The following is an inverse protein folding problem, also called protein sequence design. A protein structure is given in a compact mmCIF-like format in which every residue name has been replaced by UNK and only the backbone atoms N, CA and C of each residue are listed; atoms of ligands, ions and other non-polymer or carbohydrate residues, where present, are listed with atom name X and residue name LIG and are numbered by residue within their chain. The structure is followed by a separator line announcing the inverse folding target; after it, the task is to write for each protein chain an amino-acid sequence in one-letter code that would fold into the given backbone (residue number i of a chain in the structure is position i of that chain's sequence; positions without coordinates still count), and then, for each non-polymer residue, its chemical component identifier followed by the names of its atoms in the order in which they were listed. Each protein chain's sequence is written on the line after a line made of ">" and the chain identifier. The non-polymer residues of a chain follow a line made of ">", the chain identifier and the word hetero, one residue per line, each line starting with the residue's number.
data_IF_806267530727
#
_entry.id   IF_806267530727
#
_cell.length_a   1.000
_cell.length_b   1.000
_cell.length_c   1.000
_cell.angle_alpha   90.00
_cell.angle_beta   90.00
_cell.angle_gamma   90.00
#
_symmetry.space_group_name_H-M   'P 1'
#
loop_
_entity.id
_entity.type
_entity.pdbx_description
1 polymer ?
#
# COMPACT_ATOMS: atom_id res chain seq x y z
N UNK A 1 43.55 17.04 9.47
CA UNK A 1 42.41 15.56 9.46
C UNK A 1 41.34 15.81 8.73
N UNK A 2 41.07 15.54 7.74
CA UNK A 2 39.58 15.60 6.66
C UNK A 2 38.49 14.60 7.39
N UNK A 3 37.29 15.20 8.15
CA UNK A 3 36.51 15.08 8.58
C UNK A 3 36.18 13.57 7.73
N UNK A 4 35.98 12.38 7.83
CA UNK A 4 35.29 11.21 7.22
C UNK A 4 33.70 11.33 6.86
N UNK A 5 32.96 12.27 7.94
CA UNK A 5 31.49 12.43 7.23
C UNK A 5 31.61 13.63 6.66
N UNK A 6 32.65 14.40 5.93
CA UNK A 6 32.16 15.79 4.97
C UNK A 6 32.93 15.27 3.56
N UNK A 7 32.42 13.78 3.46
CA UNK A 7 32.41 13.56 1.78
C UNK A 7 31.13 13.62 1.02
N UNK A 8 31.41 14.52 -0.11
CA UNK A 8 30.24 14.24 -1.26
C UNK A 8 29.21 13.32 -1.18
N UNK A 9 29.88 12.21 -1.18
CA UNK A 9 29.37 11.03 -0.78
C UNK A 9 28.03 10.47 0.04
N UNK A 10 27.84 11.42 0.64
CA UNK A 10 27.06 11.71 2.02
C UNK A 10 26.51 13.03 1.74
N UNK A 11 26.35 13.59 1.09
CA UNK A 11 25.10 14.58 0.23
C UNK A 11 23.83 14.60 0.50
N UNK A 12 22.61 15.14 0.81
CA UNK A 12 21.10 14.77 0.68
C UNK A 12 21.06 14.10 -0.84
N UNK A 13 21.48 15.00 -1.44
CA UNK A 13 21.03 13.95 -2.98
C UNK A 13 21.69 12.58 -2.88
N UNK A 14 22.93 12.11 -2.76
CA UNK A 14 23.75 10.79 -2.65
C UNK A 14 22.99 9.91 -1.55
N UNK A 15 22.75 10.07 -0.57
CA UNK A 15 22.01 9.43 0.65
C UNK A 15 20.51 9.45 0.19
N UNK A 16 19.72 10.38 -0.47
CA UNK A 16 18.09 10.54 -0.83
C UNK A 16 18.41 8.96 -2.12
N UNK A 17 19.54 9.33 -2.94
CA UNK A 17 19.84 8.34 -4.17
C UNK A 17 19.79 6.87 -3.59
N UNK A 18 20.93 6.72 -2.82
CA UNK A 18 20.80 5.44 -2.27
C UNK A 18 20.12 4.60 -1.49
N UNK A 19 19.44 5.48 -0.71
CA UNK A 19 18.55 5.03 0.56
C UNK A 19 16.95 3.80 -0.70
N UNK A 20 16.81 4.92 -1.69
CA UNK A 20 16.09 4.94 -2.68
C UNK A 20 16.06 3.65 -3.83
N UNK A 21 17.46 2.87 -3.74
CA UNK A 21 17.96 2.37 -4.67
C UNK A 21 17.71 0.66 -3.99
N UNK A 22 18.03 0.89 -2.41
CA UNK A 22 17.84 -0.30 -1.61
C UNK A 22 16.85 -1.12 -2.18
N UNK A 23 16.83 -2.25 -1.82
CA UNK A 23 15.61 -3.76 -2.38
C UNK A 23 14.68 -3.11 -1.49
N UNK A 24 13.25 -2.64 -1.59
CA UNK A 24 12.42 -3.17 -0.50
C UNK A 24 12.28 -4.27 -0.42
N UNK A 25 12.29 -5.12 0.81
CA UNK A 25 12.46 -6.28 1.55
C UNK A 25 10.59 -6.75 2.10
N UNK A 26 10.14 -5.83 2.28
CA UNK A 26 8.38 -5.65 2.49
C UNK A 26 7.21 -4.72 1.65
N UNK A 27 6.13 -5.58 1.35
CA UNK A 27 4.83 -5.46 1.15
C UNK A 27 4.14 -6.35 -0.19
N UNK A 28 3.26 -6.88 -0.07
CA UNK A 28 2.59 -7.36 -0.91
C UNK A 28 1.69 -6.68 -1.73
N UNK A 29 1.76 -5.46 -0.85
CA UNK A 29 0.73 -4.59 -1.91
C UNK A 29 1.79 -3.81 -2.80
N UNK A 30 3.29 -4.30 -2.73
CA UNK A 30 4.22 -3.42 -3.19
C UNK A 30 4.47 -4.68 -4.77
N UNK A 31 3.96 -5.94 -4.37
CA UNK A 31 4.61 -6.37 -5.41
C UNK A 31 3.02 -6.91 -6.28
N UNK A 32 2.25 -6.37 -5.88
CA UNK A 32 0.87 -6.50 -6.32
C UNK A 32 1.02 -5.41 -7.38
N UNK A 33 1.59 -4.41 -7.36
CA UNK A 33 1.19 -2.99 -8.11
C UNK A 33 0.22 -2.19 -8.19
N UNK A 34 -0.27 -2.51 -6.79
CA UNK A 34 -1.75 -1.78 -7.35
C UNK A 34 -2.02 -0.06 -7.11
N UNK A 35 -1.10 0.37 -6.02
CA UNK A 35 -0.83 1.73 -5.44
C UNK A 35 0.41 2.18 -6.64
N UNK A 36 0.46 2.49 -7.93
CA UNK A 36 1.57 3.12 -8.40
C UNK A 36 1.98 4.47 -7.68
N UNK A 37 3.35 4.65 -7.82
CA UNK A 37 3.57 6.54 -7.13
C UNK A 37 3.14 7.22 -8.04
N UNK A 38 2.71 8.65 -7.48
CA UNK A 38 2.33 9.92 -8.42
C UNK A 38 2.53 10.64 -7.00
N UNK A 39 3.67 11.40 -7.58
CA UNK A 39 4.70 12.25 -7.01
C UNK A 39 4.56 13.61 -7.40
N UNK A 40 3.93 14.30 -5.92
CA UNK A 40 3.36 15.48 -6.24
C UNK A 40 4.03 17.04 -5.41
N UNK A 41 4.17 18.01 -5.46
CA UNK A 41 4.65 19.33 -5.56
C UNK A 41 4.45 19.50 -4.26
N UNK A 42 3.29 19.11 -3.80
CA UNK A 42 2.56 20.16 -2.69
C UNK A 42 1.60 18.88 -2.04
N UNK A 43 1.74 18.87 -0.50
CA UNK A 43 1.46 18.36 0.60
C UNK A 43 -0.18 18.39 0.69
N UNK A 44 -0.49 18.89 0.22
CA UNK A 44 -2.42 19.16 0.01
C UNK A 44 -2.01 18.53 -1.61
N UNK A 45 -3.08 17.64 -1.58
CA UNK A 45 -3.56 17.17 -2.67
C UNK A 45 -5.09 17.22 -2.84
N UNK A 46 -5.51 17.19 -3.81
CA UNK A 46 -6.98 17.48 -4.12
C UNK A 46 -7.05 16.73 -5.57
N UNK A 47 -8.23 15.77 -5.45
CA UNK A 47 -8.80 15.02 -5.88
C UNK A 47 -10.18 15.27 -6.38
N UNK A 48 -10.33 15.52 -7.58
CA UNK A 48 -11.75 15.66 -8.50
C UNK A 48 -12.76 14.47 -8.85
N UNK A 49 -13.38 14.62 -8.33
CA UNK A 49 -15.01 13.53 -8.50
C UNK A 49 -15.33 14.05 -9.29
N UNK A 50 -15.33 12.92 -10.69
CA UNK A 50 -16.08 13.39 -11.68
C UNK A 50 -16.97 12.81 -11.91
N UNK A 51 -18.19 12.36 -11.47
CA UNK A 51 -19.49 11.61 -11.82
C UNK A 51 -20.02 11.28 -13.50
N UNK A 52 -18.86 11.02 -14.05
CA UNK A 52 -18.95 10.35 -15.34
C UNK A 52 -20.29 10.69 -15.81
N UNK A 53 -21.32 11.10 -16.17
CA UNK A 53 -22.69 10.66 -17.53
C UNK A 53 -22.82 9.56 -18.65
N UNK A 54 -22.24 8.58 -18.42
CA UNK A 54 -22.61 7.34 -19.89
C UNK A 54 -23.35 7.00 -20.25
N UNK A 55 -24.24 8.49 -20.68
CA UNK A 55 -25.46 8.21 -21.83
C UNK A 55 -24.94 7.76 -22.84
N UNK A 56 -25.84 6.57 -23.25
CA UNK A 56 -26.25 6.45 -25.02
C UNK A 56 -26.31 7.58 -25.74
N UNK A 57 -25.75 7.96 -26.64
CA UNK A 57 -25.99 8.79 -27.89
C UNK A 57 -26.57 8.55 -28.62
N UNK A 58 -28.06 8.72 -28.60
CA UNK A 58 -28.93 8.50 -29.93
C UNK A 58 -28.39 8.81 -31.50
N UNK A 59 -28.82 7.67 -31.99
CA UNK A 59 -28.51 7.76 -33.48
C UNK A 59 -29.53 9.04 -34.22
N UNK A 60 -28.65 9.51 -35.17
CA UNK A 60 -29.37 10.45 -35.70
C UNK A 60 -29.43 10.14 -36.54
N UNK A 61 -30.25 10.70 -37.96
CA UNK A 61 -30.11 10.73 -39.50
C UNK A 61 -28.61 11.95 -39.36
N UNK A 62 -28.00 11.40 -40.84
CA UNK A 62 -27.20 11.84 -41.39
C UNK A 62 -27.42 13.80 -41.74
N UNK A 63 -26.82 14.71 -41.20
CA UNK A 63 -27.51 16.17 -41.30
C UNK A 63 -28.01 16.92 -40.43
N UNK A 64 -28.27 15.55 -39.12
CA UNK A 64 -28.77 16.06 -37.40
C UNK A 64 -28.14 16.75 -36.61
N UNK A 65 -28.45 18.26 -35.90
CA UNK A 65 -27.44 18.74 -35.39
C UNK A 65 -27.16 17.84 -33.93
N UNK A 66 -25.63 17.77 -33.94
CA UNK A 66 -25.65 16.89 -32.84
C UNK A 66 -25.59 17.17 -31.69
N UNK A 67 -25.97 16.01 -30.66
CA UNK A 67 -26.54 16.06 -29.50
C UNK A 67 -25.23 16.72 -28.29
N UNK A 68 -26.03 17.43 -27.56
CA UNK A 68 -25.22 18.26 -26.81
C UNK A 68 -24.75 17.78 -25.26
N UNK A 69 -23.48 17.16 -24.99
CA UNK A 69 -23.36 16.51 -23.76
C UNK A 69 -23.13 17.02 -23.04
N UNK A 70 -23.78 16.53 -21.86
CA UNK A 70 -24.02 16.96 -20.33
C UNK A 70 -22.77 16.64 -19.50
N UNK A 71 -22.16 18.01 -19.18
CA UNK A 71 -21.22 17.40 -18.10
C UNK A 71 -21.53 17.04 -16.54
N UNK A 72 -20.79 16.30 -16.01
CA UNK A 72 -21.31 15.40 -14.92
C UNK A 72 -20.38 17.26 -14.25
N UNK A 73 -21.14 16.64 -12.41
CA UNK A 73 -21.19 17.92 -11.73
C UNK A 73 -19.77 17.45 -11.11
N UNK A 74 -18.55 18.21 -10.83
CA UNK A 74 -17.18 17.78 -10.11
C UNK A 74 -16.98 18.60 -8.88
N UNK A 75 -16.70 17.53 -7.49
CA UNK A 75 -16.65 17.99 -6.58
C UNK A 75 -15.02 17.81 -5.78
N UNK A 76 -14.65 18.94 -5.66
CA UNK A 76 -13.20 18.90 -4.91
C UNK A 76 -13.34 18.25 -3.55
N UNK A 77 -11.83 17.52 -3.73
CA UNK A 77 -12.27 17.11 -1.68
C UNK A 77 -10.29 16.72 -1.81
N UNK A 78 -9.96 18.19 -0.49
CA UNK A 78 -8.79 17.64 -0.22
C UNK A 78 -8.13 17.09 1.08
N UNK A 79 -6.96 16.36 0.04
CA UNK A 79 -6.39 15.46 1.24
C UNK A 79 -5.17 16.27 1.75
N UNK A 80 -4.54 16.24 2.81
CA UNK A 80 -3.56 16.72 3.40
C UNK A 80 -2.41 14.86 3.95
N UNK A 81 -1.44 14.98 3.04
CA UNK A 81 -0.44 13.97 2.74
C UNK A 81 0.20 13.72 4.32
N UNK A 82 0.32 12.53 4.91
CA UNK A 82 0.96 12.92 6.39
C UNK A 82 2.55 12.96 5.92
N UNK A 83 3.43 12.77 7.48
CA UNK A 83 4.75 13.22 7.65
C UNK A 83 5.16 12.38 8.43
N UNK A 84 6.07 11.14 8.08
CA UNK A 84 6.61 10.24 8.82
C UNK A 84 8.51 10.52 9.03
N UNK A 85 8.66 11.14 10.04
CA UNK A 85 10.09 11.42 10.28
C UNK A 85 10.53 10.40 10.73
N UNK A 86 12.00 10.03 10.88
CA UNK A 86 12.42 8.79 11.93
C UNK A 86 13.97 9.04 11.75
N UNK A 87 14.68 9.70 13.24
CA UNK A 87 16.00 9.81 13.32
C UNK A 87 16.41 8.20 14.17
N UNK A 88 18.07 8.72 13.65
CA UNK A 88 18.97 7.70 14.34
C UNK A 88 20.33 8.19 14.88
N UNK A 89 20.84 7.55 15.35
CA UNK A 89 22.83 8.26 15.27
C UNK A 89 23.35 7.34 15.21
N UNK A 90 24.85 7.59 14.63
CA UNK A 90 25.77 6.54 14.35
C UNK A 90 26.87 7.16 15.32
N UNK A 91 27.41 6.74 16.27
CA UNK A 91 28.24 6.86 17.34
C UNK A 91 29.90 6.48 16.89
N UNK A 92 30.87 6.99 17.46
CA UNK A 92 32.29 6.71 17.01
C UNK A 92 32.40 4.86 17.61
N UNK A 93 31.71 4.72 19.19
CA UNK A 93 32.04 3.40 19.56
C UNK A 93 31.34 2.11 18.60
N UNK A 94 30.68 2.40 17.66
CA UNK A 94 29.62 1.39 16.70
C UNK A 94 30.63 1.37 15.36
N UNK A 95 32.01 2.14 15.56
CA UNK A 95 33.25 1.88 14.29
C UNK A 95 34.11 1.76 14.96
N UNK A 96 34.65 2.08 16.13
CA UNK A 96 35.82 1.81 16.72
C UNK A 96 35.83 0.17 17.02
N UNK A 97 36.99 -0.27 16.76
CA UNK A 97 37.26 -1.55 17.05
C UNK A 97 36.29 -2.93 16.82
N UNK A 98 35.38 -2.31 16.33
CA UNK A 98 34.27 -3.28 16.13
C UNK A 98 34.58 -4.01 14.73
N UNK A 99 34.11 -5.33 14.21
CA UNK A 99 35.02 -6.00 13.56
C UNK A 99 33.68 -5.58 12.42
N UNK A 100 34.13 -6.02 10.95
CA UNK A 100 32.91 -5.22 10.12
C UNK A 100 32.07 -7.12 9.98
N UNK A 101 31.21 -6.88 9.59
CA UNK A 101 29.94 -7.93 9.42
C UNK A 101 30.09 -8.80 8.41
N UNK A 102 30.58 -10.70 8.35
CA UNK A 102 30.77 -10.85 7.52
C UNK A 102 32.20 -11.49 6.81
N UNK A 103 33.06 -10.58 8.04
CA UNK A 103 34.43 -10.43 7.75
C UNK A 103 35.40 -10.83 8.61
N UNK A 104 36.56 -11.41 8.61
CA UNK A 104 37.40 -12.09 9.87
C UNK A 104 38.58 -11.24 10.40
N UNK A 105 38.81 -10.31 9.24
CA UNK A 105 39.75 -9.82 9.11
C UNK A 105 39.88 -8.02 9.23
N UNK A 106 38.80 -7.78 8.87
CA UNK A 106 38.28 -6.28 8.37
C UNK A 106 37.76 -5.59 9.33
N UNK A 107 37.99 -4.15 10.05
CA UNK A 107 37.53 -3.56 10.97
C UNK A 107 35.67 -2.60 10.06
N UNK A 108 35.12 -2.31 10.79
CA UNK A 108 33.98 -2.14 10.86
C UNK A 108 34.50 -0.48 9.99
N UNK A 109 33.84 -0.20 9.03
CA UNK A 109 33.98 1.09 8.41
C UNK A 109 32.61 2.17 8.79
N UNK A 110 32.65 3.69 8.97
CA UNK A 110 31.67 4.31 8.84
C UNK A 110 30.69 4.35 7.91
N UNK A 111 30.88 3.94 7.25
CA UNK A 111 30.20 3.88 5.64
C UNK A 111 29.26 2.54 5.94
N UNK A 112 29.62 1.72 5.92
CA UNK A 112 29.27 0.44 6.79
C UNK A 112 28.18 0.28 8.09
N UNK A 113 28.50 0.98 8.50
CA UNK A 113 27.33 1.35 10.05
C UNK A 113 26.61 2.26 8.96
N UNK A 114 26.71 3.42 8.50
CA UNK A 114 25.81 4.15 7.81
C UNK A 114 24.86 3.30 7.33
N UNK A 115 24.92 2.57 6.34
CA UNK A 115 24.26 1.92 5.13
C UNK A 115 23.68 0.65 5.86
N UNK A 116 23.73 0.18 7.00
CA UNK A 116 23.09 -0.82 7.83
C UNK A 116 22.07 0.27 8.46
N UNK A 117 22.13 1.29 9.45
CA UNK A 117 21.65 1.89 9.79
C UNK A 117 20.53 2.72 8.61
N UNK A 118 20.47 2.84 7.67
CA UNK A 118 19.84 3.65 6.77
C UNK A 118 19.00 2.43 5.71
N UNK A 119 19.62 1.34 6.10
CA UNK A 119 18.55 -0.29 5.31
C UNK A 119 17.57 -0.32 6.51
N UNK A 120 17.87 -0.28 7.72
CA UNK A 120 17.13 -0.72 8.79
C UNK A 120 15.78 0.43 9.15
N UNK A 121 16.12 1.98 8.95
CA UNK A 121 15.58 2.79 8.78
C UNK A 121 14.50 2.77 7.12
N UNK A 122 15.01 2.45 6.25
CA UNK A 122 14.45 2.17 5.27
C UNK A 122 13.18 1.08 5.06
N UNK A 123 13.45 -0.18 6.22
CA UNK A 123 12.76 -1.31 6.32
C UNK A 123 11.80 -0.67 7.63
N UNK A 124 11.60 0.04 8.19
CA UNK A 124 10.63 0.69 9.02
C UNK A 124 9.72 1.91 7.93
N UNK A 125 10.24 2.81 7.16
CA UNK A 125 9.50 3.12 6.22
C UNK A 125 8.67 2.41 5.61
N UNK A 126 9.13 1.07 5.14
CA UNK A 126 8.70 0.30 4.15
C UNK A 126 7.35 -0.73 4.89
N UNK A 127 7.07 -0.92 6.58
CA UNK A 127 6.56 -1.51 6.78
C UNK A 127 5.05 -0.60 7.12
N UNK A 128 5.50 0.37 7.61
CA UNK A 128 4.44 1.98 7.56
C UNK A 128 3.92 2.02 6.34
N UNK A 129 4.60 2.70 5.14
CA UNK A 129 3.70 2.18 3.90
C UNK A 129 2.73 1.33 3.43
N UNK A 130 3.38 -0.09 4.18
CA UNK A 130 2.58 -0.82 3.34
C UNK A 130 1.30 -0.97 4.22
N UNK A 131 1.49 -0.85 5.66
CA UNK A 131 0.36 -0.61 7.03
C UNK A 131 -1.06 0.58 6.28
N UNK A 132 -0.30 1.87 5.91
CA UNK A 132 -1.52 2.60 5.26
C UNK A 132 -1.48 2.24 4.08
N UNK A 133 -1.46 1.71 2.93
CA UNK A 133 -1.64 1.02 1.43
C UNK A 133 -3.04 -0.28 1.92
N UNK A 134 -2.80 -0.63 3.06
CA UNK A 134 -3.71 -1.70 3.63
C UNK A 134 -4.80 -0.55 4.21
N UNK A 135 -4.55 0.35 4.85
CA UNK A 135 -5.51 1.10 5.13
C UNK A 135 -6.30 1.72 3.73
N UNK A 136 -5.85 2.43 3.02
CA UNK A 136 -6.55 2.62 1.69
C UNK A 136 -7.09 1.53 1.21
N UNK A 137 -6.93 -0.03 1.12
CA UNK A 137 -7.68 -1.07 0.49
C UNK A 137 -8.65 -1.37 1.28
N UNK A 138 -8.66 -1.18 2.58
CA UNK A 138 -10.01 -1.34 3.77
C UNK A 138 -10.81 -0.13 3.56
N UNK A 139 -10.39 0.86 3.04
CA UNK A 139 -10.88 2.02 2.59
C UNK A 139 -11.35 3.00 3.90
N UNK A 140 -10.02 2.95 5.13
CA UNK A 140 -9.71 3.36 6.00
C UNK A 140 -8.00 3.31 6.44
N UNK A 141 -7.71 4.36 6.21
CA UNK A 141 -6.33 4.92 6.46
C UNK A 141 -5.92 4.85 7.98
N UNK A 142 -5.28 4.48 8.63
CA UNK A 142 -5.03 4.36 9.64
C UNK A 142 -3.59 4.78 10.36
N UNK A 143 -3.40 5.70 11.25
CA UNK A 143 -2.14 5.74 11.31
C UNK A 143 -1.25 4.96 12.06
N UNK A 144 -0.07 4.71 12.69
CA UNK A 144 0.33 3.63 13.17
C UNK A 144 0.02 3.77 14.79
N UNK A 145 -0.55 4.41 15.41
CA UNK A 145 -1.64 4.34 17.29
C UNK A 145 -3.13 3.65 16.69
N UNK A 146 -3.56 3.71 15.17
CA UNK A 146 -4.45 3.42 15.21
C UNK A 146 -5.88 4.57 15.03
N UNK A 147 -5.41 5.59 14.87
CA UNK A 147 -6.01 6.90 15.04
C UNK A 147 -6.65 6.81 13.42
N UNK A 148 -7.27 7.27 13.14
CA UNK A 148 -8.24 7.39 11.77
C UNK A 148 -7.65 8.69 11.40
N UNK A 149 -6.20 8.64 10.27
CA UNK A 149 -6.12 9.74 9.14
C UNK A 149 -7.58 10.00 8.25
N UNK A 150 -7.66 8.85 7.79
CA UNK A 150 -9.09 9.59 6.85
C UNK A 150 -9.45 7.46 6.65
N UNK A 151 -10.84 8.58 6.58
CA UNK A 151 -11.81 7.24 6.33
C UNK A 151 -12.39 7.81 5.15
N UNK A 152 -12.35 7.17 3.87
CA UNK A 152 -12.58 7.67 2.75
C UNK A 152 -14.15 7.13 2.30
N UNK A 153 -14.83 6.25 3.01
CA UNK A 153 -16.04 6.35 2.83
C UNK A 153 -16.76 7.55 2.89
N UNK A 154 -16.75 7.84 4.54
CA UNK A 154 -17.25 9.30 4.78
C UNK A 154 -16.74 9.93 3.95
N UNK A 155 -15.04 10.14 3.64
CA UNK A 155 -14.89 11.02 2.56
C UNK A 155 -15.51 11.50 1.51
N UNK A 156 -15.96 10.22 0.82
CA UNK A 156 -16.27 10.10 -0.75
C UNK A 156 -18.06 9.95 -0.76
N UNK A 157 -18.78 10.08 0.41
CA UNK A 157 -20.02 10.14 0.70
C UNK A 157 -20.51 8.65 -0.02
N UNK A 158 -19.65 7.71 0.51
CA UNK A 158 -20.12 6.14 0.08
C UNK A 158 -20.29 5.22 0.91
N UNK A 159 -21.54 4.81 1.14
CA UNK A 159 -21.49 3.30 1.98
C UNK A 159 -20.38 2.07 1.67
N UNK A 160 -19.75 1.54 2.82
CA UNK A 160 -18.91 0.45 2.70
C UNK A 160 -20.18 -0.76 2.43
N UNK A 161 -19.44 -1.40 1.19
CA UNK A 161 -20.27 -2.43 0.87
C UNK A 161 -19.59 -3.50 1.62
N UNK A 162 -20.88 -4.73 2.55
CA UNK A 162 -20.05 -5.82 3.28
C UNK A 162 -20.49 -7.19 2.90
N UNK A 163 -20.49 -8.81 2.40
CA UNK A 163 -20.84 -9.42 2.19
C UNK A 163 -20.41 -10.94 2.99
N UNK A 164 -21.40 -10.83 3.82
CA UNK A 164 -21.38 -12.11 4.72
C UNK A 164 -21.36 -13.18 3.60
N UNK A 165 -20.39 -14.19 3.75
CA UNK A 165 -19.63 -15.39 3.49
C UNK A 165 -21.36 -16.59 3.78
N UNK A 166 -20.75 -16.52 5.29
CA UNK A 166 -22.22 -17.29 6.11
C UNK A 166 -21.47 -18.82 5.64
N UNK A 167 -19.99 -18.68 5.85
CA UNK A 167 -19.38 -20.22 5.65
C UNK A 167 -19.44 -21.40 7.01
N UNK A 168 -19.88 -20.37 7.72
CA UNK A 168 -20.86 -21.38 8.97
C UNK A 168 -21.21 -22.46 8.63
N UNK A 169 -22.16 -22.19 7.64
CA UNK A 169 -23.57 -23.04 7.03
C UNK A 169 -23.69 -23.79 6.11
N UNK A 170 -23.35 -25.33 6.29
CA UNK A 170 -22.63 -26.16 5.38
C UNK A 170 -23.73 -26.00 3.75
N UNK A 171 -25.50 -25.70 3.71
CA UNK A 171 -25.84 -25.00 2.38
C UNK A 171 -25.51 -24.47 1.79
N UNK A 172 -24.61 -23.29 2.11
CA UNK A 172 -24.63 -21.82 2.11
C UNK A 172 -23.77 -21.89 0.09
N UNK A 173 -24.57 -21.66 -0.82
CA UNK A 173 -24.19 -21.30 -2.14
C UNK A 173 -22.95 -20.25 -2.37
N UNK A 174 -21.47 -20.76 -1.82
CA UNK A 174 -20.52 -19.52 -2.40
C UNK A 174 -20.64 -18.68 -3.18
N UNK A 175 -20.57 -19.58 -4.11
CA UNK A 175 -20.27 -19.46 -5.77
C UNK A 175 -21.34 -18.28 -5.94
N UNK A 176 -22.13 -18.33 -5.67
CA UNK A 176 -23.67 -17.00 -5.49
C UNK A 176 -23.06 -15.88 -4.58
N UNK A 177 -22.43 -15.89 -3.52
CA UNK A 177 -21.94 -14.87 -2.68
C UNK A 177 -20.67 -14.48 -3.58
N UNK A 178 -19.64 -15.16 -4.42
CA UNK A 178 -18.46 -14.60 -5.61
C UNK A 178 -19.16 -13.72 -6.21
N UNK A 179 -20.53 -14.05 -6.95
CA UNK A 179 -20.93 -13.98 -7.67
C UNK A 179 -21.53 -11.99 -7.28
N UNK A 180 -22.23 -12.19 -6.17
CA UNK A 180 -22.41 -11.08 -5.78
C UNK A 180 -21.19 -10.25 -5.45
N UNK A 181 -19.99 -10.50 -4.86
CA UNK A 181 -19.33 -9.41 -4.64
C UNK A 181 -18.51 -8.99 -5.87
N UNK A 182 -18.32 -9.90 -6.94
CA UNK A 182 -18.00 -9.11 -8.60
C UNK A 182 -18.60 -8.27 -9.09
N UNK A 183 -20.25 -8.56 -8.77
CA UNK A 183 -21.46 -7.84 -9.46
C UNK A 183 -20.92 -6.46 -8.75
N UNK A 184 -20.92 -6.51 -7.52
CA UNK A 184 -20.99 -4.87 -6.74
C UNK A 184 -19.47 -4.33 -7.23
N UNK A 185 -18.62 -4.91 -7.35
CA UNK A 185 -17.32 -4.35 -7.98
C UNK A 185 -17.25 -3.33 -9.33
N UNK A 186 -18.29 -4.35 -9.95
CA UNK A 186 -18.60 -4.16 -11.53
C UNK A 186 -19.61 -2.97 -11.66
N UNK A 187 -20.02 -2.99 -10.48
CA UNK A 187 -21.24 -1.49 -11.05
C UNK A 187 -20.91 -0.49 -9.97
N UNK A 188 -19.61 -0.08 -9.32
CA UNK A 188 -18.71 0.92 -8.89
C UNK A 188 -17.78 1.33 -9.92
N UNK A 189 -17.26 0.40 -10.43
CA UNK A 189 -16.17 0.65 -11.40
C UNK A 189 -16.29 2.28 -12.42
N UNK A 190 -17.17 2.41 -12.50
CA UNK A 190 -18.17 3.34 -13.34
C UNK A 190 -17.32 4.48 -14.29
N UNK A 191 -16.75 3.25 -15.58
CA UNK A 191 -16.47 3.87 -15.93
C UNK A 191 -14.74 3.30 -16.45
N UNK A 192 -14.37 2.82 -15.34
CA UNK A 192 -12.96 2.16 -15.30
C UNK A 192 -13.45 0.53 -15.56
N UNK A 193 -12.35 0.10 -16.25
CA UNK A 193 -11.97 -1.14 -16.42
C UNK A 193 -11.23 -2.31 -15.08
N UNK A 194 -11.35 -3.82 -15.12
CA UNK A 194 -10.63 -4.77 -14.44
C UNK A 194 -10.22 -5.46 -15.08
N UNK A 195 -9.42 -6.20 -14.87
CA UNK A 195 -8.61 -7.63 -15.34
C UNK A 195 -8.62 -8.79 -14.45
N UNK A 196 -9.34 -8.73 -13.31
CA UNK A 196 -10.01 -9.77 -12.37
C UNK A 196 -9.90 -8.86 -10.70
N UNK A 197 -10.63 -9.44 -9.89
CA UNK A 197 -10.64 -9.40 -8.36
C UNK A 197 -10.12 -10.26 -7.67
N UNK A 198 -9.02 -9.70 -6.83
CA UNK A 198 -8.22 -10.29 -5.81
C UNK A 198 -8.81 -10.15 -4.59
N UNK A 199 -8.63 -10.46 -3.28
CA UNK A 199 -9.57 -11.04 -2.22
C UNK A 199 -7.89 -10.99 -1.05
N UNK A 200 -7.74 -10.48 -0.17
CA UNK A 200 -7.02 -10.62 1.00
C UNK A 200 -7.63 -11.04 2.02
N UNK A 201 -7.44 -12.12 2.50
CA UNK A 201 -8.17 -12.96 3.74
C UNK A 201 -7.20 -13.34 4.78
N UNK A 202 -7.81 -13.06 6.10
CA UNK A 202 -7.76 -13.47 7.05
C UNK A 202 -7.09 -15.08 6.81
N UNK A 203 -6.33 -15.47 7.85
CA UNK A 203 -5.92 -17.26 8.06
C UNK A 203 -7.79 -17.85 8.31
N UNK A 204 -8.25 -17.69 9.24
CA UNK A 204 -9.46 -18.02 9.85
C UNK A 204 -10.76 -17.76 8.66
N UNK A 205 -10.51 -16.76 7.90
CA UNK A 205 -11.50 -17.11 6.67
C UNK A 205 -11.11 -17.62 5.51
N UNK A 206 -10.01 -17.86 5.63
CA UNK A 206 -9.34 -18.63 4.77
C UNK A 206 -9.70 -20.04 4.40
N UNK A 207 -9.16 -20.28 6.15
CA UNK A 207 -9.74 -22.15 6.21
C UNK A 207 -11.22 -22.16 6.31
N UNK A 208 -11.97 -20.93 7.03
CA UNK A 208 -13.32 -21.48 6.46
C UNK A 208 -13.44 -21.74 5.10
N UNK A 209 -13.25 -20.72 4.31
CA UNK A 209 -13.41 -21.26 3.00
C UNK A 209 -13.46 -21.82 2.35
N UNK A 210 -11.68 -22.44 2.24
CA UNK A 210 -11.24 -23.70 1.66
C UNK A 210 -12.05 -25.01 2.57
N UNK A 211 -12.10 -25.49 3.71
CA UNK A 211 -12.93 -26.19 4.52
C UNK A 211 -14.18 -26.49 4.57
N UNK A 212 -14.92 -25.25 3.41
CA UNK A 212 -16.47 -25.24 3.39
C UNK A 212 -17.22 -26.31 2.54
N UNK A 213 -18.11 -27.10 3.03
CA UNK A 213 -18.65 -28.48 2.02
C UNK A 213 -19.06 -28.23 0.20
N UNK A 214 -18.89 -26.94 0.10
CA UNK A 214 -19.04 -26.35 -1.22
C UNK A 214 -17.77 -26.50 -2.37
N UNK A 215 -16.45 -26.38 -1.61
CA UNK A 215 -15.42 -25.46 -1.74
C UNK A 215 -14.26 -26.38 -1.59
N UNK A 216 -14.56 -27.42 -0.70
CA UNK A 216 -13.48 -27.86 0.07
C UNK A 216 -12.79 -28.97 -1.55
N UNK A 217 -14.03 -29.34 -1.99
CA UNK A 217 -13.12 -30.36 -3.46
C UNK A 217 -13.04 -29.66 -4.26
N UNK A 218 -13.44 -27.97 -4.51
CA UNK A 218 -12.70 -27.24 -5.71
C UNK A 218 -11.24 -26.96 -4.89
N UNK A 219 -10.63 -26.41 -3.80
CA UNK A 219 -10.06 -26.79 -2.93
C UNK A 219 -8.54 -28.06 -3.43
N UNK A 220 -9.11 -29.07 -3.01
CA UNK A 220 -8.29 -30.27 -3.22
C UNK A 220 -8.09 -30.45 -4.76
N UNK A 221 -8.50 -29.97 -5.81
CA UNK A 221 -8.72 -29.80 -7.53
C UNK A 221 -7.64 -29.33 -7.22
N UNK A 222 -7.51 -28.25 -7.19
CA UNK A 222 -7.00 -26.97 -7.14
C UNK A 222 -5.20 -27.33 -6.59
N UNK A 223 -5.29 -27.74 -5.36
CA UNK A 223 -3.82 -27.89 -4.85
C UNK A 223 -3.08 -28.92 -5.22
N UNK A 224 -3.84 -30.33 -5.97
CA UNK A 224 -3.71 -31.35 -6.56
C UNK A 224 -2.73 -31.09 -7.96
N UNK A 225 -3.57 -30.06 -8.62
CA UNK A 225 -2.87 -29.18 -9.81
C UNK A 225 -2.23 -28.76 -9.82
N UNK A 226 -1.81 -27.63 -9.03
CA UNK A 226 -0.75 -26.60 -7.95
C UNK A 226 0.61 -27.23 -7.82
N UNK A 227 0.40 -27.93 -6.81
CA UNK A 227 1.89 -28.84 -6.46
C UNK A 227 2.78 -29.26 -7.98
N UNK A 228 1.53 -29.32 -8.97
CA UNK A 228 2.79 -30.26 -9.84
C UNK A 228 3.15 -28.99 -10.82
N UNK A 229 2.87 -27.56 -11.07
CA UNK A 229 3.09 -26.16 -11.80
C UNK A 229 3.62 -25.53 -11.42
N UNK A 230 3.20 -24.70 -9.67
CA UNK A 230 3.40 -22.99 -9.46
C UNK A 230 3.58 -23.26 -7.92
N UNK A 231 3.44 -22.54 -7.10
CA UNK A 231 3.61 -21.69 -5.90
C UNK A 231 2.74 -22.12 -5.67
N UNK A 232 2.35 -22.70 -4.15
CA UNK A 232 1.05 -22.86 -3.88
C UNK A 232 -0.02 -21.66 -2.64
N UNK A 233 1.76 -20.27 -2.69
CA UNK A 233 1.32 -19.41 -1.55
C UNK A 233 0.57 -18.14 -2.98
N UNK A 234 0.40 -18.72 -3.95
CA UNK A 234 -0.05 -16.84 -5.01
C UNK A 234 -1.66 -16.73 -4.92
N UNK A 235 -2.42 -17.75 -3.93
CA UNK A 235 -3.78 -17.69 -3.93
C UNK A 235 -4.62 -18.86 -4.33
N UNK A 236 -6.16 -19.04 -3.73
CA UNK A 236 -6.93 -19.80 -4.63
C UNK A 236 -7.66 -19.12 -5.61
N UNK A 237 -8.16 -19.65 -6.19
CA UNK A 237 -9.05 -18.69 -7.26
C UNK A 237 -10.66 -20.00 -6.98
N UNK A 238 -11.42 -19.01 -6.95
CA UNK A 238 -13.15 -20.11 -6.49
C UNK A 238 -13.33 -18.48 -7.02
N UNK A 239 -14.96 -19.12 -8.23
CA UNK A 239 -15.89 -17.99 -8.11
C UNK A 239 -15.71 -17.11 -9.03
N UNK A 240 -14.42 -17.18 -9.66
CA UNK A 240 -14.30 -15.65 -10.45
C UNK A 240 -13.02 -14.82 -9.43
N UNK A 241 -13.03 -14.98 -8.11
CA UNK A 241 -11.49 -14.23 -7.50
C UNK A 241 -11.11 -15.03 -6.94
N UNK A 242 -9.54 -14.06 -6.87
CA UNK A 242 -8.40 -15.04 -5.95
C UNK A 242 -8.06 -14.71 -4.66
N UNK A 243 -8.62 -15.59 -3.77
CA UNK A 243 -8.34 -15.61 -2.47
C UNK A 243 -6.69 -15.49 -2.25
N UNK A 244 -6.32 -15.13 -1.19
CA UNK A 244 -4.71 -15.17 -1.15
C UNK A 244 -5.12 -14.80 1.02
N UNK A 245 -4.08 -16.11 1.03
CA UNK A 245 -3.79 -15.66 2.66
C UNK A 245 -2.87 -14.44 2.88
N UNK A 246 -3.17 -13.61 3.50
CA UNK A 246 -2.32 -12.41 4.20
C UNK A 246 -2.27 -12.34 5.78
N UNK A 247 -0.83 -12.59 5.94
CA UNK A 247 -0.15 -12.56 7.49
C UNK A 247 0.26 -11.07 8.22
N UNK A 248 0.35 -10.47 7.25
CA UNK A 248 0.50 -9.03 7.53
C UNK A 248 0.28 -8.53 8.60
N UNK A 249 1.46 -8.33 9.55
CA UNK A 249 1.01 -7.73 10.65
C UNK A 249 2.12 -6.35 10.88
N UNK A 250 1.73 -4.98 11.90
CA UNK A 250 2.79 -4.43 12.28
C UNK A 250 2.65 -3.91 13.63
N UNK A 251 4.12 -3.70 14.44
CA UNK A 251 4.14 -3.54 15.79
C UNK A 251 3.96 -2.21 16.05
N UNK A 252 3.47 -1.40 16.55
CA UNK A 252 3.79 -0.11 16.87
C UNK A 252 4.65 0.25 17.99
N UNK A 253 4.63 1.47 17.95
CA UNK A 253 6.12 1.81 18.91
C UNK A 253 6.06 1.58 20.47
N UNK A 254 4.67 0.83 21.44
CA UNK A 254 4.32 0.57 22.29
C UNK A 254 4.39 -1.03 22.47
N UNK A 255 5.00 -1.60 21.11
CA UNK A 255 4.99 -3.21 20.84
C UNK A 255 3.90 -3.86 20.62
N UNK A 256 2.84 -2.98 20.75
CA UNK A 256 1.37 -3.87 19.84
C UNK A 256 1.37 -4.06 18.63
N UNK A 257 1.53 -5.70 18.27
CA UNK A 257 1.13 -6.01 17.37
C UNK A 257 0.02 -6.27 16.71
N UNK A 258 -0.49 -5.42 15.45
CA UNK A 258 -1.98 -5.07 14.62
C UNK A 258 -1.92 -5.54 13.62
N UNK A 259 -2.75 -6.67 13.35
CA UNK A 259 -2.87 -7.62 11.87
C UNK A 259 -3.30 -6.34 10.87
N UNK A 260 -3.04 -6.55 9.84
CA UNK A 260 -3.75 -5.95 8.71
C UNK A 260 -5.13 -5.67 8.43
N UNK A 261 -5.62 -7.37 8.55
CA UNK A 261 -6.48 -8.08 8.01
C UNK A 261 -7.20 -8.52 9.58
N UNK A 262 -8.81 -8.28 10.22
CA UNK A 262 -8.62 -8.81 11.52
C UNK A 262 -8.88 -10.40 11.36
N UNK A 263 -9.43 -10.86 12.19
CA UNK A 263 -9.60 -12.71 12.20
C UNK A 263 -11.39 -12.68 11.58
N UNK A 264 -11.40 -14.09 10.78
CA UNK A 264 -12.44 -13.88 9.90
C UNK A 264 -12.83 -12.59 9.24
N UNK A 265 -12.42 -11.86 8.79
CA UNK A 265 -12.08 -10.77 7.73
C UNK A 265 -12.07 -11.01 6.43
N UNK A 266 -11.99 -9.90 5.29
CA UNK A 266 -11.29 -10.39 4.08
C UNK A 266 -11.67 -9.21 3.63
N UNK A 267 -10.99 -8.79 2.20
CA UNK A 267 -11.06 -7.44 1.27
C UNK A 267 -10.79 -7.89 0.40
N UNK A 268 -12.19 -7.38 -0.90
CA UNK A 268 -11.96 -7.80 -2.03
C UNK A 268 -11.93 -6.48 -2.92
N UNK A 269 -10.82 -6.70 -3.62
CA UNK A 269 -11.09 -5.23 -4.41
C UNK A 269 -10.32 -5.35 -6.25
N UNK A 270 -10.48 -4.74 -6.82
CA UNK A 270 -10.28 -4.77 -8.50
C UNK A 270 -8.83 -4.68 -8.58
N UNK A 271 -8.19 -5.60 -9.76
CA UNK A 271 -6.90 -5.57 -10.37
C UNK A 271 -6.68 -4.81 -11.49
N UNK A 272 -5.86 -4.15 -12.37
CA UNK A 272 -5.49 -4.03 -13.66
C UNK A 272 -6.02 -2.51 -13.81
N UNK A 273 -6.94 -2.13 -12.73
CA UNK A 273 -7.73 -0.68 -12.89
C UNK A 273 -5.96 0.32 -13.30
N UNK A 274 -7.00 1.67 -13.64
CA UNK A 274 -5.71 2.49 -14.54
C UNK A 274 -5.95 3.85 -13.03
N UNK A 275 -6.52 3.83 -12.57
CA UNK A 275 -7.13 5.25 -11.86
C UNK A 275 -7.41 5.11 -10.83
N UNK A 276 -7.84 3.94 -10.11
CA UNK A 276 -8.68 3.68 -8.83
C UNK A 276 -7.93 3.34 -7.58
N UNK A 277 -6.73 3.41 -7.88
CA UNK A 277 -5.50 3.35 -6.82
C UNK A 277 -3.99 4.31 -7.36
N UNK A 278 -3.66 4.81 -6.04
CA UNK A 278 -2.66 5.76 -5.95
C UNK A 278 -2.00 5.80 -4.90
N UNK A 279 -0.67 5.95 -4.60
CA UNK A 279 0.64 6.81 -3.77
C UNK A 279 0.97 7.66 -3.97
N UNK A 280 0.37 8.81 -3.36
CA UNK A 280 0.80 10.01 -3.74
C UNK A 280 2.24 10.75 -2.40
N UNK A 281 3.28 11.03 -3.04
CA UNK A 281 4.44 11.30 -2.29
C UNK A 281 4.70 12.78 -2.52
N UNK A 282 4.89 13.41 -1.36
CA UNK A 282 4.96 14.74 -1.07
C UNK A 282 6.44 15.25 -1.07
N UNK A 283 6.64 16.34 -1.04
CA UNK A 283 8.04 16.80 -0.83
C UNK A 283 8.35 16.45 0.71
N UNK A 284 10.08 16.89 0.90
CA UNK A 284 10.23 16.70 2.35
C UNK A 284 10.43 18.22 2.73
N UNK A 285 10.55 18.41 3.89
CA UNK A 285 10.20 19.91 4.38
C UNK A 285 11.56 20.44 4.14
N UNK A 286 12.72 19.57 3.71
CA UNK A 286 14.37 20.65 4.22
C UNK A 286 13.85 21.40 3.13
N UNK A 287 15.00 22.53 3.22
CA UNK A 287 15.11 24.19 2.23
C UNK A 287 15.51 23.82 0.55
N UNK A 288 16.43 22.33 1.00
CA UNK A 288 16.73 21.90 -0.35
C UNK A 288 15.49 21.63 -1.54
N UNK A 289 14.64 20.59 -0.80
CA UNK A 289 13.38 20.25 -1.16
C UNK A 289 12.23 21.44 -1.35
N UNK A 290 12.04 22.00 -1.46
CA UNK A 290 11.09 23.12 -1.37
C UNK A 290 11.01 23.31 -2.68
N UNK A 291 9.59 23.61 -3.10
CA UNK A 291 8.89 23.29 -4.87
C UNK A 291 9.65 22.20 -5.50
N UNK A 292 10.11 21.27 -5.42
CA UNK A 292 10.57 20.17 -5.68
C UNK A 292 9.74 19.11 -5.99
N UNK A 293 9.52 18.05 -6.61
CA UNK A 293 8.75 17.02 -6.98
C UNK A 293 9.01 15.97 -6.13
N UNK A 294 7.80 15.46 -5.11
CA UNK A 294 8.03 14.57 -3.76
C UNK A 294 8.65 12.76 -4.13
N UNK A 295 9.67 12.45 -3.48
CA UNK A 295 10.31 11.17 -3.54
C UNK A 295 10.15 10.46 -2.77
N UNK A 296 9.72 8.92 -2.82
CA UNK A 296 9.35 8.38 -1.90
C UNK A 296 10.05 7.81 -0.43
N UNK A 297 11.55 8.55 -0.51
CA UNK A 297 12.34 8.67 1.00
C UNK A 297 13.27 9.77 0.49
N UNK A 298 13.03 10.42 2.03
CA UNK A 298 14.21 11.15 2.04
C UNK A 298 15.31 10.69 3.18
N UNK A 299 16.90 11.39 2.64
CA UNK A 299 17.67 10.85 3.23
C UNK A 299 19.22 12.42 4.21
N UNK A 300 18.63 12.58 4.96
CA UNK A 300 20.08 13.43 5.18
C UNK A 300 20.70 13.49 6.61
N UNK A 301 22.23 13.77 6.87
CA UNK A 301 23.03 13.30 8.12
C UNK A 301 23.72 14.77 8.01
N UNK A 302 23.63 15.16 9.84
CA UNK A 302 24.38 15.93 10.21
C UNK A 302 25.75 16.00 11.13
N UNK A 303 26.41 15.77 11.49
CA UNK A 303 27.57 15.77 12.15
C UNK A 303 27.27 16.39 13.42
N UNK A 304 27.39 16.44 14.87
CA UNK A 304 26.69 16.13 16.15
C UNK A 304 27.69 17.24 16.49
N UNK A 305 27.35 17.84 17.16
CA UNK A 305 27.97 19.00 18.08
C UNK A 305 29.57 18.29 18.50
N UNK A 306 30.86 19.32 18.30
CA UNK A 306 31.83 19.09 18.31
C UNK A 306 32.24 17.42 17.74
N UNK A 307 31.12 17.32 16.72
CA UNK A 307 31.87 16.22 15.99
C UNK A 307 31.82 14.37 16.87
N UNK A 308 31.03 14.49 17.44
CA UNK A 308 31.00 13.20 18.02
C UNK A 308 30.41 12.02 18.04
N UNK A 309 29.87 11.79 16.62
CA UNK A 309 28.98 10.74 16.15
C UNK A 309 28.55 11.81 14.53
N UNK A 310 27.27 10.98 14.13
CA UNK A 310 26.63 11.73 13.04
C UNK A 310 24.81 11.59 13.12
N UNK A 311 24.24 12.43 13.17
CA UNK A 311 22.98 12.04 13.53
C UNK A 311 22.25 11.72 11.94
N UNK A 312 21.38 11.06 11.51
CA UNK A 312 20.68 10.34 10.53
C UNK A 312 19.54 10.98 10.76
N UNK A 313 18.82 11.54 9.61
CA UNK A 313 17.39 11.67 9.57
C UNK A 313 17.07 11.23 7.89
N UNK A 314 15.90 10.42 8.29
CA UNK A 314 15.10 9.89 7.15
C UNK A 314 13.75 10.37 7.29
N UNK A 315 13.21 10.62 6.42
CA UNK A 315 11.47 11.28 6.28
C UNK A 315 10.79 10.42 5.00
N UNK A 316 9.15 10.05 5.16
CA UNK A 316 8.37 9.83 3.64
C UNK A 316 7.44 10.29 4.37
N UNK A 317 6.95 10.99 2.99
CA UNK A 317 5.26 11.60 2.95
C UNK A 317 4.37 11.39 1.69
N UNK A 318 4.22 9.79 2.42
CA UNK A 318 3.09 8.71 1.36
C UNK A 318 1.92 8.89 1.67
N UNK A 319 0.83 9.39 0.77
CA UNK A 319 -0.60 9.26 0.56
C UNK A 319 -0.94 8.33 -0.21
N UNK A 320 -1.44 7.09 0.57
CA UNK A 320 -1.62 5.99 -0.28
C UNK A 320 -3.79 6.73 -0.49
N UNK A 321 -3.90 5.71 -1.86
CA UNK A 321 -5.37 6.31 -1.58
C UNK A 321 -6.26 5.28 -2.74
N UNK A 322 -7.35 4.82 -2.18
CA UNK A 322 -8.56 4.55 -3.05
C UNK A 322 -9.60 5.80 -3.95
N UNK A 323 -8.92 6.23 -5.38
CA UNK A 323 -10.04 7.56 -5.55
C UNK A 323 -11.80 6.98 -6.00
N UNK A 324 -11.88 5.76 -5.85
CA UNK A 324 -12.87 5.09 -5.60
C UNK A 324 -13.60 3.90 -4.58
N UNK A 325 -13.35 4.15 -4.16
CA UNK A 325 -13.84 3.34 -2.01
C UNK A 325 -14.88 2.72 -2.67
N UNK A 326 -16.10 2.82 -3.49
CA UNK A 326 -17.25 1.57 -3.74
C UNK A 326 -16.67 0.36 -4.14
N UNK A 327 -16.12 0.43 -4.82
CA UNK A 327 -14.93 -1.06 -5.42
C UNK A 327 -14.39 -1.84 -4.34
N UNK A 328 -14.13 -1.36 -2.62
CA UNK A 328 -13.81 -2.25 -1.93
C UNK A 328 -14.70 -2.49 -1.28
N UNK A 329 -15.05 -4.38 -1.37
CA UNK A 329 -15.80 -5.10 -0.73
C UNK A 329 -15.35 -5.72 0.76
N UNK A 330 -16.07 -5.45 1.91
CA UNK A 330 -15.46 -6.59 2.89
C UNK A 330 -16.45 -7.81 2.99
N UNK A 331 -16.05 -8.85 3.23
CA UNK A 331 -16.18 -10.07 3.59
C UNK A 331 -16.01 -10.56 4.79
N UNK A 332 -16.70 -11.25 5.24
CA UNK A 332 -16.86 -11.85 6.83
C UNK A 332 -17.39 -13.04 6.71
N UNK A 333 -16.91 -14.04 7.45
CA UNK A 333 -16.93 -15.77 7.78
C UNK A 333 -19.01 -15.48 8.42
N UNK A 334 -19.29 -14.28 8.92
CA UNK A 334 -20.62 -14.81 9.23
C UNK A 334 -21.24 -13.59 8.88
#
# INVERSE_FOLDING_TARGET
>A
MNNPFSNPAFSMTALTAAINILPNRYGRLEELNLMPSKPVRQRQIVVEEMNGVLNLLPTLPPGSPGTVGVRGKRKLRSFVVPHIPHDDVVLPEEVQGIRAFGSETETETVAGVIARHLETMRNKHAITLEHLRMGALKGVILDADGSVLYDLFDAFDITQQAVAFELGTAGTNVKAKCTTVLATIEENLKGEFMNGVHCLCSPEFFAALTGHAKVEKAFENWQNGAILINDVRRGFTYGGITFEEYRGQATDASGTARRFIAAGEAHAFPLGTIDTFGTYFAPADFNETVNTVGQPLYAKQEPRKFDRGTDLHTQSNPLPMCHRPGVLVKLTVA
#
